data_IF_645567022094
#
_entry.id   IF_645567022094
#
_cell.length_a   1.000
_cell.length_b   1.000
_cell.length_c   1.000
_cell.angle_alpha   90.00
_cell.angle_beta   90.00
_cell.angle_gamma   90.00
#
_symmetry.space_group_name_H-M   'P 1'
#
loop_
_entity.id
_entity.type
_entity.pdbx_description
1 polymer ?
#
# COMPACT_ATOMS: atom_id res chain seq x y z
N UNK A 1 23.49 13.06 -6.96
CA UNK A 1 24.75 12.61 -6.55
C UNK A 1 25.25 13.29 -5.31
N UNK A 2 25.01 14.58 -5.13
CA UNK A 2 25.08 15.11 -3.22
C UNK A 2 24.16 14.48 -2.37
N UNK A 3 22.94 14.02 -2.55
CA UNK A 3 22.38 13.46 -1.80
C UNK A 3 22.64 11.72 -1.55
N UNK A 4 22.87 10.83 -2.27
CA UNK A 4 23.62 9.94 -2.30
C UNK A 4 24.88 9.81 -1.79
N UNK A 5 26.08 10.53 -1.82
CA UNK A 5 26.83 10.43 -0.96
C UNK A 5 26.79 10.98 0.37
N UNK A 6 25.83 11.60 0.99
CA UNK A 6 25.06 11.82 1.83
C UNK A 6 24.16 11.21 2.77
N UNK A 7 23.72 9.91 2.02
CA UNK A 7 23.01 9.13 2.38
C UNK A 7 23.73 7.77 2.45
N UNK A 8 25.28 7.94 1.46
CA UNK A 8 26.14 6.91 1.93
C UNK A 8 27.17 7.09 2.81
N UNK A 9 27.51 8.42 2.94
CA UNK A 9 28.17 8.69 4.35
C UNK A 9 27.82 8.03 5.67
N UNK A 10 26.39 8.44 5.48
CA UNK A 10 25.41 7.56 6.66
C UNK A 10 25.52 6.11 7.04
N UNK A 11 25.91 5.42 5.45
CA UNK A 11 26.58 3.84 6.11
C UNK A 11 27.32 3.80 6.74
N UNK A 12 28.11 4.52 7.00
CA UNK A 12 29.61 4.30 8.24
C UNK A 12 29.20 4.58 9.53
N UNK A 13 28.92 4.12 10.13
CA UNK A 13 28.42 4.18 11.72
C UNK A 13 29.31 5.16 12.80
N UNK A 14 30.55 5.51 12.65
CA UNK A 14 31.13 6.91 13.54
C UNK A 14 30.42 8.26 12.46
N UNK A 15 30.03 8.52 11.17
CA UNK A 15 29.63 9.87 10.63
C UNK A 15 28.00 9.13 11.20
N UNK A 16 26.87 8.25 11.36
CA UNK A 16 26.10 8.21 11.84
C UNK A 16 25.72 8.68 13.24
N UNK A 17 26.88 8.38 14.21
CA UNK A 17 26.48 8.25 15.22
C UNK A 17 26.43 10.17 15.49
N UNK A 18 27.37 10.55 15.00
CA UNK A 18 27.90 12.18 15.19
C UNK A 18 26.62 12.92 14.25
N UNK A 19 25.98 12.34 13.62
CA UNK A 19 25.27 13.14 12.57
C UNK A 19 23.81 12.69 13.13
N UNK A 20 23.35 11.86 14.32
CA UNK A 20 22.22 11.84 15.15
C UNK A 20 21.76 12.53 16.15
N UNK A 21 22.99 13.89 16.64
CA UNK A 21 22.45 14.96 17.14
C UNK A 21 22.20 16.08 15.89
N UNK A 22 21.75 15.88 14.66
CA UNK A 22 21.72 16.82 13.16
C UNK A 22 20.37 16.31 12.83
N UNK A 23 19.78 15.03 12.98
CA UNK A 23 19.31 14.38 11.77
C UNK A 23 17.94 14.80 11.34
N UNK A 24 17.53 16.33 12.43
CA UNK A 24 15.93 16.70 12.92
C UNK A 24 16.48 17.82 11.18
N UNK A 25 17.70 18.53 11.03
CA UNK A 25 18.40 19.43 10.26
C UNK A 25 18.59 18.76 8.58
N UNK A 26 19.38 18.28 8.82
CA UNK A 26 19.40 17.12 8.15
C UNK A 26 18.59 16.55 7.30
N UNK A 27 17.11 15.78 8.01
CA UNK A 27 15.90 15.81 7.05
C UNK A 27 15.22 16.91 6.31
N UNK A 28 15.36 17.80 7.14
CA UNK A 28 14.70 19.48 6.72
C UNK A 28 15.36 20.16 5.62
N UNK A 29 16.71 19.63 5.59
CA UNK A 29 17.74 20.22 4.45
C UNK A 29 17.52 19.06 3.13
N UNK A 30 17.24 18.34 3.50
CA UNK A 30 16.67 16.88 2.42
C UNK A 30 15.43 17.43 1.85
N UNK A 31 14.27 17.93 2.41
CA UNK A 31 13.13 18.22 1.73
C UNK A 31 13.23 19.47 1.17
N UNK A 32 13.83 20.15 1.72
CA UNK A 32 13.75 21.20 0.96
C UNK A 32 14.76 21.22 -0.40
N UNK A 33 15.86 20.55 -0.37
CA UNK A 33 16.45 20.04 -1.46
C UNK A 33 16.15 19.64 -2.19
N UNK A 34 15.05 18.46 -2.49
CA UNK A 34 14.46 17.48 -3.12
C UNK A 34 13.22 18.37 -3.68
N UNK A 35 12.14 19.26 -2.65
CA UNK A 35 11.46 20.17 -3.32
C UNK A 35 11.64 21.12 -4.50
N UNK A 36 13.07 21.94 -4.19
CA UNK A 36 13.56 22.59 -5.45
C UNK A 36 13.95 21.98 -6.43
N UNK A 37 14.44 20.27 -6.33
CA UNK A 37 15.00 19.61 -7.11
C UNK A 37 13.52 19.03 -8.28
N UNK A 38 12.31 18.50 -7.03
CA UNK A 38 11.22 18.53 -8.09
C UNK A 38 10.30 19.63 -8.42
N UNK A 39 10.06 21.00 -8.13
CA UNK A 39 9.85 21.97 -8.42
C UNK A 39 10.75 22.27 -9.88
N UNK A 40 12.23 22.33 -10.06
CA UNK A 40 13.00 22.51 -11.08
C UNK A 40 12.58 21.24 -12.43
N UNK A 41 12.82 20.13 -12.15
CA UNK A 41 12.60 19.03 -12.98
C UNK A 41 11.22 19.08 -13.22
N UNK A 42 10.00 19.16 -12.53
CA UNK A 42 8.58 19.53 -12.59
C UNK A 42 8.11 20.43 -13.77
N UNK A 43 8.92 21.96 -14.04
CA UNK A 43 8.81 22.55 -14.44
C UNK A 43 9.51 23.35 -15.57
N UNK A 44 10.69 22.85 -15.44
CA UNK A 44 11.63 23.49 -16.61
C UNK A 44 12.14 21.68 -16.90
N UNK A 45 12.93 22.00 -18.35
CA UNK A 45 13.78 21.12 -18.83
C UNK A 45 14.87 20.52 -17.54
N UNK A 46 15.14 19.33 -18.05
CA UNK A 46 14.88 18.04 -19.07
C UNK A 46 13.62 17.17 -19.44
N UNK A 47 13.30 17.62 -18.38
CA UNK A 47 11.63 16.71 -18.29
C UNK A 47 10.33 17.03 -18.84
N UNK A 48 10.27 18.40 -19.29
CA UNK A 48 8.98 19.51 -19.73
C UNK A 48 7.99 18.26 -20.41
N UNK A 49 8.92 17.18 -21.47
CA UNK A 49 7.77 16.80 -22.16
C UNK A 49 8.15 15.08 -22.08
N UNK A 50 8.79 14.93 -21.34
CA UNK A 50 9.07 13.47 -20.97
C UNK A 50 9.91 12.99 -19.16
N UNK A 51 8.55 13.11 -18.65
CA UNK A 51 8.20 12.01 -17.71
C UNK A 51 9.49 10.92 -17.91
N UNK A 52 10.74 11.11 -17.06
CA UNK A 52 11.87 10.26 -17.19
C UNK A 52 11.62 9.75 -15.76
N UNK A 53 12.55 8.45 -15.71
CA UNK A 53 13.22 7.98 -14.08
C UNK A 53 13.59 9.29 -12.93
N UNK A 54 14.10 10.48 -13.82
CA UNK A 54 14.64 11.71 -12.63
C UNK A 54 13.86 12.11 -12.34
N UNK A 55 12.23 12.66 -12.65
CA UNK A 55 10.79 13.31 -12.03
C UNK A 55 10.51 12.52 -11.24
N UNK A 56 10.38 11.20 -11.27
CA UNK A 56 10.00 10.47 -10.31
C UNK A 56 11.26 9.78 -9.03
N UNK A 57 12.28 10.37 -9.36
CA UNK A 57 13.30 10.00 -8.66
C UNK A 57 13.42 11.31 -7.29
N UNK A 58 12.91 12.42 -8.01
CA UNK A 58 13.08 13.59 -7.02
C UNK A 58 11.64 14.11 -6.57
N UNK A 59 10.47 13.74 -7.11
CA UNK A 59 9.73 13.12 -6.01
C UNK A 59 9.52 12.06 -5.23
N UNK A 60 9.94 11.18 -4.85
CA UNK A 60 10.53 10.29 -4.06
C UNK A 60 11.21 10.64 -3.13
N UNK A 61 11.94 11.21 -3.61
CA UNK A 61 13.02 12.23 -2.98
C UNK A 61 12.00 13.28 -1.80
N UNK A 62 11.61 14.10 -2.51
CA UNK A 62 10.58 14.42 -1.58
C UNK A 62 9.78 13.91 -0.18
N UNK A 63 9.09 12.76 -1.30
CA UNK A 63 8.20 12.19 -0.16
C UNK A 63 9.16 11.86 0.73
N UNK A 64 10.00 10.86 0.56
CA UNK A 64 11.16 10.27 1.69
C UNK A 64 11.36 11.01 2.27
N UNK A 65 12.14 12.35 2.41
CA UNK A 65 12.41 13.49 3.34
C UNK A 65 11.36 14.30 4.07
N UNK A 66 10.18 13.96 3.51
CA UNK A 66 8.52 14.25 4.49
C UNK A 66 8.90 13.43 5.32
N UNK A 67 8.63 12.09 5.24
CA UNK A 67 8.78 10.79 6.03
C UNK A 67 10.05 11.28 6.82
N UNK A 68 11.11 11.41 6.54
CA UNK A 68 12.35 11.52 7.32
C UNK A 68 12.27 12.40 8.61
N UNK A 69 11.57 13.66 8.14
CA UNK A 69 11.13 15.08 8.56
C UNK A 69 10.44 15.01 10.03
N UNK A 70 9.21 14.23 9.53
CA UNK A 70 8.03 13.67 10.24
C UNK A 70 8.39 12.87 11.53
N UNK A 71 9.65 11.90 11.25
CA UNK A 71 10.18 10.47 11.91
C UNK A 71 10.72 11.53 12.87
N UNK A 72 11.99 12.43 12.41
CA UNK A 72 12.86 13.01 13.52
C UNK A 72 12.48 14.08 14.33
N UNK A 73 11.01 14.74 13.81
CA UNK A 73 10.54 15.71 14.61
C UNK A 73 9.67 15.43 15.76
N UNK A 74 9.13 13.83 15.77
CA UNK A 74 8.09 13.50 16.53
C UNK A 74 6.67 14.34 16.28
N UNK A 75 6.57 14.82 14.90
CA UNK A 75 5.47 15.03 14.67
C UNK A 75 4.49 14.01 13.91
N UNK A 76 3.93 13.21 14.79
CA UNK A 76 3.16 12.06 14.53
C UNK A 76 2.37 12.94 13.37
N UNK A 77 2.18 13.47 12.12
CA UNK A 77 1.30 13.50 11.41
C UNK A 77 0.84 12.12 10.70
N UNK A 78 0.66 11.25 11.86
CA UNK A 78 -0.03 9.98 11.36
C UNK A 78 -1.25 10.07 10.02
N UNK A 79 -1.09 9.90 8.76
CA UNK A 79 -1.37 9.88 7.71
C UNK A 79 -3.02 9.72 7.70
N UNK A 80 -3.44 9.11 9.50
CA UNK A 80 -5.07 9.09 9.57
C UNK A 80 -5.63 10.27 10.19
N UNK A 81 -4.44 10.74 11.26
CA UNK A 81 -5.14 11.84 12.08
C UNK A 81 -5.63 13.04 11.38
N UNK A 82 -4.74 13.11 10.06
CA UNK A 82 -5.67 14.28 9.23
C UNK A 82 -6.47 14.33 8.70
N UNK A 83 -6.72 13.38 8.02
CA UNK A 83 -7.79 12.18 7.39
C UNK A 83 -9.23 12.03 8.38
N UNK A 84 -8.81 11.65 9.08
CA UNK A 84 -9.84 11.62 10.27
C UNK A 84 -9.90 13.06 10.65
N UNK A 85 -9.40 13.78 11.19
CA UNK A 85 -10.25 15.33 11.35
C UNK A 85 -10.63 15.59 9.94
N UNK A 86 -10.59 15.63 9.08
CA UNK A 86 -11.22 15.99 7.57
C UNK A 86 -12.50 15.31 7.76
N UNK A 87 -12.68 13.63 8.23
CA UNK A 87 -13.60 12.86 8.20
C UNK A 87 -14.97 13.80 9.31
N UNK A 88 -13.92 14.00 10.49
CA UNK A 88 -15.21 14.69 11.42
C UNK A 88 -15.45 15.68 11.23
N UNK A 89 -14.72 17.09 10.67
CA UNK A 89 -15.25 18.12 9.52
C UNK A 89 -16.81 17.84 8.99
N UNK A 90 -16.14 16.55 8.16
CA UNK A 90 -17.20 15.83 7.12
C UNK A 90 -18.21 15.56 7.66
N UNK A 91 -19.04 15.43 8.79
CA UNK A 91 -20.03 14.55 9.63
C UNK A 91 -19.85 13.19 9.98
N UNK A 92 -18.81 13.00 9.66
CA UNK A 92 -17.84 11.37 9.89
C UNK A 92 -18.02 10.79 8.48
N UNK A 93 -17.96 11.58 7.44
CA UNK A 93 -17.76 10.88 6.30
C UNK A 93 -16.11 9.95 5.73
N UNK A 94 -16.33 8.75 5.41
CA UNK A 94 -15.50 7.72 5.28
C UNK A 94 -14.35 8.60 4.50
N UNK A 95 -13.13 8.50 4.95
CA UNK A 95 -11.85 9.59 4.34
C UNK A 95 -11.60 8.72 3.08
N UNK A 96 -11.76 7.46 2.49
CA UNK A 96 -11.60 7.14 1.48
C UNK A 96 -12.52 8.00 0.42
N UNK A 97 -13.96 8.28 1.00
CA UNK A 97 -15.14 9.43 0.32
C UNK A 97 -14.16 10.81 -0.47
N UNK A 98 -13.42 11.00 0.86
CA UNK A 98 -13.08 12.40 0.57
C UNK A 98 -11.69 12.21 -0.25
N UNK A 99 -10.84 11.56 -0.21
CA UNK A 99 -9.95 11.28 -1.22
C UNK A 99 -9.90 11.35 -2.25
N UNK A 100 -11.23 10.29 -3.06
CA UNK A 100 -11.85 9.96 -4.08
C UNK A 100 -12.59 11.06 -4.69
N UNK A 101 -13.30 12.21 -3.64
CA UNK A 101 -13.92 13.30 -4.10
C UNK A 101 -12.75 14.13 -4.65
N UNK A 102 -11.69 14.37 -3.90
CA UNK A 102 -10.13 15.11 -4.61
C UNK A 102 -9.69 14.38 -6.07
N UNK A 103 -9.46 13.16 -5.75
CA UNK A 103 -9.27 12.73 -7.30
C UNK A 103 -10.34 12.81 -8.47
N UNK A 104 -11.52 12.92 -7.97
CA UNK A 104 -12.20 12.85 -8.94
C UNK A 104 -12.19 14.17 -9.43
N UNK A 105 -11.83 15.19 -8.53
CA UNK A 105 -11.62 16.34 -9.11
C UNK A 105 -10.66 16.94 -9.94
N UNK A 106 -9.67 16.10 -9.32
CA UNK A 106 -8.33 16.26 -10.17
C UNK A 106 -8.51 15.96 -11.61
N UNK A 107 -9.23 14.21 -11.42
CA UNK A 107 -9.30 13.80 -13.10
C UNK A 107 -10.39 14.73 -14.33
N UNK A 108 -11.16 15.32 -13.53
CA UNK A 108 -12.11 16.00 -13.91
C UNK A 108 -11.57 17.18 -14.43
N UNK A 109 -10.60 17.82 -13.93
CA UNK A 109 -10.19 19.47 -14.43
C UNK A 109 -9.19 18.63 -15.04
N UNK A 110 -8.20 17.60 -15.40
CA UNK A 110 -7.27 17.40 -16.09
C UNK A 110 -8.12 16.68 -17.65
N UNK A 111 -9.40 16.31 -17.33
CA UNK A 111 -10.17 15.65 -18.42
C UNK A 111 -10.47 16.79 -19.35
N UNK A 112 -10.76 18.15 -18.53
CA UNK A 112 -11.84 19.32 -19.16
C UNK A 112 -10.46 20.25 -19.62
N UNK A 113 -9.52 19.98 -19.31
CA UNK A 113 -8.05 20.80 -19.98
C UNK A 113 -7.81 20.24 -21.25
N UNK A 114 -7.45 19.08 -21.26
CA UNK A 114 -7.37 18.03 -22.50
C UNK A 114 -8.13 18.33 -23.55
N UNK A 115 -9.77 18.32 -23.07
CA UNK A 115 -11.02 18.20 -24.03
C UNK A 115 -10.66 19.47 -25.11
N UNK A 116 -10.17 20.70 -24.49
CA UNK A 116 -9.85 22.81 -24.49
C UNK A 116 -9.03 22.38 -25.16
N UNK A 117 -8.08 21.68 -25.17
CA UNK A 117 -6.98 22.03 -26.75
C UNK A 117 -6.86 20.72 -26.95
N UNK A 118 -7.50 19.70 -27.40
CA UNK A 118 -7.48 18.79 -28.49
C UNK A 118 -9.07 18.72 -28.80
N UNK A 119 -9.73 18.69 -29.59
CA UNK A 119 -10.96 18.67 -29.89
C UNK A 119 -11.69 17.07 -29.04
N UNK A 120 -12.45 17.57 -28.29
CA UNK A 120 -13.10 16.36 -27.11
C UNK A 120 -13.03 14.68 -27.66
N UNK A 121 -12.25 14.13 -27.95
CA UNK A 121 -12.46 12.66 -28.23
C UNK A 121 -13.86 11.96 -27.43
N UNK A 122 -14.13 10.88 -27.58
CA UNK A 122 -15.08 10.35 -27.08
C UNK A 122 -14.44 9.46 -25.77
N UNK A 123 -12.86 9.47 -26.05
CA UNK A 123 -12.41 8.94 -24.44
C UNK A 123 -12.07 9.96 -23.42
N UNK A 124 -11.75 11.50 -23.79
CA UNK A 124 -12.37 12.34 -22.98
C UNK A 124 -13.42 12.87 -22.31
N UNK A 125 -14.14 12.50 -23.46
CA UNK A 125 -16.08 12.28 -22.99
C UNK A 125 -15.99 11.61 -21.73
N UNK A 126 -15.31 10.49 -22.00
CA UNK A 126 -15.55 9.19 -21.06
C UNK A 126 -15.26 9.48 -19.69
N UNK A 127 -14.16 10.37 -19.61
CA UNK A 127 -12.81 10.98 -18.65
C UNK A 127 -13.91 11.88 -17.96
N UNK A 128 -14.79 12.99 -18.74
CA UNK A 128 -15.33 13.99 -17.71
C UNK A 128 -16.63 13.32 -17.40
N UNK A 129 -17.52 12.13 -17.98
CA UNK A 129 -18.10 11.53 -17.28
C UNK A 129 -17.91 10.52 -16.14
N UNK A 130 -17.20 9.73 -15.95
CA UNK A 130 -16.47 8.96 -15.47
C UNK A 130 -16.21 10.24 -13.98
N UNK A 131 -15.38 10.87 -13.78
CA UNK A 131 -14.99 11.88 -12.93
C UNK A 131 -15.86 12.53 -12.70
N UNK A 132 -16.82 12.58 -12.98
CA UNK A 132 -17.95 13.79 -12.58
C UNK A 132 -19.31 13.10 -12.19
N UNK A 133 -19.53 12.10 -12.52
CA UNK A 133 -20.67 10.94 -12.20
C UNK A 133 -19.78 10.84 -10.62
N UNK A 134 -18.70 10.25 -10.43
CA UNK A 134 -17.88 10.09 -8.95
C UNK A 134 -18.26 11.43 -8.40
N UNK A 135 -17.67 12.34 -8.83
CA UNK A 135 -17.74 13.79 -8.13
C UNK A 135 -19.30 14.02 -7.15
N UNK A 136 -20.19 13.83 -8.19
CA UNK A 136 -21.41 13.79 -8.30
C UNK A 136 -21.59 13.09 -6.37
N UNK A 137 -21.37 11.82 -6.61
CA UNK A 137 -22.12 10.55 -5.78
C UNK A 137 -20.89 10.97 -4.30
N UNK A 138 -19.73 11.60 -4.74
CA UNK A 138 -19.31 11.70 -3.45
C UNK A 138 -19.83 12.98 -2.84
N UNK A 139 -20.00 14.30 -3.15
CA UNK A 139 -21.23 15.04 -2.73
C UNK A 139 -22.51 14.98 -2.36
N UNK A 140 -22.93 14.00 -2.70
CA UNK A 140 -24.48 13.23 -2.09
C UNK A 140 -23.98 12.45 -0.83
N UNK A 141 -22.83 12.01 -0.62
CA UNK A 141 -22.55 11.03 0.60
C UNK A 141 -22.16 12.26 1.54
N UNK A 142 -20.99 12.83 1.03
CA UNK A 142 -20.74 14.48 2.31
C UNK A 142 -21.99 14.95 2.78
N UNK A 143 -22.57 15.25 1.88
CA UNK A 143 -23.90 15.92 2.49
C UNK A 143 -25.32 15.29 2.89
N UNK A 144 -25.22 14.03 2.92
CA UNK A 144 -25.75 12.99 3.71
C UNK A 144 -25.20 12.95 4.86
N UNK A 145 -24.13 12.54 5.13
CA UNK A 145 -23.74 12.57 6.57
C UNK A 145 -23.11 14.11 7.32
N UNK A 146 -22.93 15.21 6.27
CA UNK A 146 -23.02 16.82 6.96
C UNK A 146 -24.16 16.68 7.75
N UNK A 147 -25.86 16.32 7.28
CA UNK A 147 -26.88 16.33 7.54
C UNK A 147 -27.23 15.58 8.87
N UNK A 148 -26.39 14.90 9.58
CA UNK A 148 -26.77 14.13 10.87
C UNK A 148 -26.51 12.82 10.25
N UNK A 149 -26.90 12.23 9.26
CA UNK A 149 -27.25 11.00 8.16
C UNK A 149 -25.97 10.25 8.64
N UNK A 150 -26.19 9.08 9.49
CA UNK A 150 -24.54 7.85 9.98
C UNK A 150 -25.26 7.27 8.62
N UNK A 151 -23.97 7.03 7.98
CA UNK A 151 -23.52 6.02 6.79
C UNK A 151 -23.00 4.58 6.76
N UNK A 152 -22.67 4.77 8.26
CA UNK A 152 -21.44 3.62 9.01
C UNK A 152 -22.85 2.02 9.14
N UNK A 153 -22.18 1.68 7.90
CA UNK A 153 -22.72 -0.20 8.11
C UNK A 153 -24.60 -0.22 7.24
N UNK A 154 -24.91 1.10 6.30
CA UNK A 154 -25.89 0.49 5.70
C UNK A 154 -25.73 -0.07 3.80
N UNK A 155 -26.65 -0.76 3.39
CA UNK A 155 -27.03 -1.46 2.26
C UNK A 155 -26.34 -0.37 1.05
N UNK A 156 -27.02 1.14 1.33
CA UNK A 156 -26.76 1.86 0.67
C UNK A 156 -25.43 2.38 0.19
N UNK A 157 -24.12 2.24 1.39
CA UNK A 157 -23.04 2.95 1.30
C UNK A 157 -22.17 2.17 0.88
N UNK A 158 -22.80 0.35 0.63
CA UNK A 158 -22.32 -0.94 0.48
C UNK A 158 -22.63 -1.07 -1.16
N UNK A 159 -23.80 -0.54 -1.72
CA UNK A 159 -23.94 -0.37 -3.05
C UNK A 159 -23.29 0.96 -4.04
N UNK A 160 -23.32 1.97 -3.23
CA UNK A 160 -22.39 2.68 -3.52
C UNK A 160 -20.92 2.66 -3.56
N UNK A 161 -20.72 2.03 -2.70
CA UNK A 161 -18.59 1.66 -2.66
C UNK A 161 -18.73 0.44 -4.31
N UNK A 162 -19.41 -0.50 -4.10
CA UNK A 162 -19.46 -1.66 -5.33
C UNK A 162 -19.09 -0.60 -6.70
N UNK A 163 -20.43 -0.21 -6.77
CA UNK A 163 -20.77 0.58 -8.23
C UNK A 163 -19.44 1.27 -8.25
N UNK A 164 -18.66 2.59 -7.26
CA UNK A 164 -17.61 3.61 -7.64
C UNK A 164 -16.75 2.52 -7.98
N UNK A 165 -16.31 1.04 -6.98
CA UNK A 165 -15.27 0.82 -7.69
C UNK A 165 -15.33 -0.54 -8.97
N UNK A 166 -16.05 -0.69 -8.76
CA UNK A 166 -15.89 -1.07 -10.57
C UNK A 166 -16.13 0.10 -11.90
N UNK A 167 -16.86 0.82 -11.55
CA UNK A 167 -17.11 2.23 -11.81
C UNK A 167 -15.38 2.86 -12.15
N UNK A 168 -14.67 2.96 -11.36
CA UNK A 168 -13.43 3.14 -11.57
C UNK A 168 -12.11 2.34 -12.25
N UNK A 169 -12.51 1.03 -11.83
CA UNK A 169 -11.81 0.38 -12.53
C UNK A 169 -11.97 -0.41 -13.69
N UNK A 170 -12.89 0.04 -14.87
CA UNK A 170 -13.41 0.88 -16.10
C UNK A 170 -12.52 2.36 -16.37
N UNK A 171 -13.27 2.88 -15.54
CA UNK A 171 -12.65 4.33 -16.03
C UNK A 171 -10.66 4.62 -15.83
N UNK A 172 -10.34 3.75 -14.83
CA UNK A 172 -8.73 3.84 -14.69
C UNK A 172 -8.26 3.37 -15.87
N UNK A 173 -8.71 1.96 -16.73
CA UNK A 173 -8.75 1.31 -17.55
C UNK A 173 -8.83 1.86 -18.83
N UNK A 174 -9.60 2.58 -18.88
CA UNK A 174 -9.82 3.37 -20.40
C UNK A 174 -8.96 4.37 -20.45
N UNK A 175 -8.74 5.24 -19.27
CA UNK A 175 -8.47 6.64 -19.06
C UNK A 175 -6.71 6.60 -19.32
N UNK A 176 -6.04 5.33 -18.60
CA UNK A 176 -4.35 5.01 -18.65
C UNK A 176 -3.93 4.30 -19.36
N UNK A 177 -4.65 3.16 -19.65
CA UNK A 177 -4.24 2.28 -20.76
C UNK A 177 -4.55 2.89 -22.55
N UNK A 178 -5.25 3.70 -22.73
CA UNK A 178 -6.42 3.77 -24.10
C UNK A 178 -5.73 5.56 -24.06
N UNK A 179 -6.90 6.21 -23.97
CA UNK A 179 -6.53 7.76 -23.83
C UNK A 179 -7.35 8.32 -22.49
N UNK A 180 -6.88 9.63 -22.03
CA UNK A 180 -6.63 10.61 -22.88
C UNK A 180 -5.13 10.76 -21.35
N UNK A 181 -5.20 9.67 -20.60
CA UNK A 181 -4.10 9.90 -19.37
C UNK A 181 -2.91 8.82 -19.99
N UNK A 182 -2.78 8.51 -21.17
CA UNK A 182 -1.66 7.47 -21.11
C UNK A 182 -0.42 8.12 -20.57
N UNK A 183 0.16 9.16 -20.75
CA UNK A 183 1.26 9.73 -19.95
C UNK A 183 1.21 10.26 -18.76
N UNK A 184 1.80 10.62 -17.64
CA UNK A 184 1.96 10.71 -16.96
C UNK A 184 1.69 11.98 -16.35
N UNK A 185 0.74 12.12 -15.53
CA UNK A 185 0.10 13.89 -15.28
C UNK A 185 -0.66 13.78 -14.14
N UNK A 186 -1.79 14.55 -13.96
CA UNK A 186 -2.31 14.66 -12.98
C UNK A 186 -3.14 13.79 -13.04
N UNK A 187 -3.96 13.47 -14.57
CA UNK A 187 -4.78 12.98 -14.55
C UNK A 187 -4.49 11.87 -14.54
N UNK A 188 -3.59 10.85 -14.82
CA UNK A 188 -3.15 9.31 -14.66
C UNK A 188 -2.85 9.41 -12.85
N UNK A 189 -2.34 10.10 -12.36
CA UNK A 189 -2.22 9.68 -10.53
C UNK A 189 -3.32 10.23 -10.17
N UNK A 190 -4.46 10.79 -10.64
CA UNK A 190 -5.44 10.65 -9.89
C UNK A 190 -6.51 10.10 -10.66
N UNK A 191 -6.58 9.14 -11.15
CA UNK A 191 -7.81 8.27 -11.77
C UNK A 191 -6.90 6.66 -10.96
N UNK A 192 -5.61 6.72 -10.95
CA UNK A 192 -4.94 5.42 -10.27
C UNK A 192 -5.32 5.35 -8.41
N UNK A 193 -5.54 6.73 -7.95
CA UNK A 193 -5.43 7.33 -6.95
C UNK A 193 -7.05 6.88 -6.27
N UNK A 194 -8.25 7.35 -7.49
CA UNK A 194 -9.75 7.46 -7.29
C UNK A 194 -10.10 5.94 -7.08
N UNK A 195 -9.45 4.76 -7.87
CA UNK A 195 -9.47 3.68 -8.07
C UNK A 195 -9.10 3.16 -6.62
N UNK A 196 -7.68 3.76 -5.89
CA UNK A 196 -7.22 2.81 -4.67
C UNK A 196 -8.09 3.41 -3.49
N UNK A 197 -8.98 4.41 -3.85
CA UNK A 197 -9.85 4.62 -2.59
C UNK A 197 -11.19 4.24 -2.72
N UNK A 198 -11.59 4.25 -4.21
CA UNK A 198 -13.00 3.29 -4.46
C UNK A 198 -12.47 1.55 -4.02
N UNK A 199 -11.66 1.12 -4.22
CA UNK A 199 -11.24 0.04 -4.02
C UNK A 199 -11.37 0.12 -2.02
N UNK A 200 -10.78 0.71 -1.75
CA UNK A 200 -10.51 0.75 0.27
C UNK A 200 -12.07 0.87 0.71
N UNK A 201 -12.88 2.00 -0.04
CA UNK A 201 -14.05 2.01 0.67
C UNK A 201 -15.19 1.19 0.26
N UNK A 202 -14.62 -0.07 -0.53
CA UNK A 202 -15.08 -1.17 -0.63
C UNK A 202 -14.72 -2.33 -0.41
N UNK A 203 -13.84 -2.45 0.50
CA UNK A 203 -13.21 -2.92 1.50
C UNK A 203 -13.83 -2.58 2.93
N UNK A 204 -13.77 -1.29 3.11
CA UNK A 204 -14.41 -1.17 4.64
C UNK A 204 -15.91 -1.31 4.88
N UNK A 205 -16.69 -1.12 3.44
CA UNK A 205 -18.17 -1.02 3.56
C UNK A 205 -19.10 -2.21 3.04
N UNK A 206 -18.09 -3.36 2.35
CA UNK A 206 -18.75 -4.48 1.65
C UNK A 206 -18.08 -5.73 2.56
N UNK A 207 -18.72 -6.62 3.32
CA UNK A 207 -18.18 -7.39 4.27
C UNK A 207 -17.45 -8.65 3.23
N UNK A 208 -18.04 -8.75 2.17
CA UNK A 208 -17.72 -10.03 1.08
C UNK A 208 -16.65 -9.29 0.63
N UNK A 209 -16.22 -8.09 0.22
CA UNK A 209 -15.23 -7.87 -0.14
C UNK A 209 -13.88 -7.65 0.93
N UNK A 210 -14.30 -7.82 2.16
CA UNK A 210 -13.23 -7.53 3.10
C UNK A 210 -12.76 -8.65 3.55
N UNK A 211 -13.48 -10.00 3.94
CA UNK A 211 -13.31 -11.69 3.94
C UNK A 211 -12.39 -11.74 3.17
N UNK A 212 -12.83 -11.68 1.60
CA UNK A 212 -11.63 -12.09 0.82
C UNK A 212 -10.12 -11.36 0.83
N UNK A 213 -10.02 -10.06 1.37
CA UNK A 213 -8.77 -9.25 1.23
C UNK A 213 -8.45 -9.56 2.38
N UNK A 214 -9.00 -9.80 3.69
CA UNK A 214 -8.21 -10.29 4.81
C UNK A 214 -7.75 -11.52 4.66
N UNK A 215 -8.70 -12.27 3.48
CA UNK A 215 -7.87 -13.89 3.58
C UNK A 215 -7.00 -13.60 2.53
N UNK A 216 -6.67 -12.87 1.75
CA UNK A 216 -5.27 -12.33 1.15
C UNK A 216 -4.39 -11.69 1.68
N UNK A 217 -4.10 -10.89 2.79
CA UNK A 217 -3.90 -10.03 3.28
C UNK A 217 -3.21 -11.36 4.52
N UNK A 218 -4.03 -12.31 5.03
CA UNK A 218 -3.06 -13.05 5.83
C UNK A 218 -2.18 -14.39 5.19
N UNK A 219 -2.48 -14.40 3.72
CA UNK A 219 -1.53 -14.55 2.99
C UNK A 219 -0.12 -13.99 2.41
N UNK A 220 -0.07 -12.52 3.33
CA UNK A 220 0.87 -11.95 2.94
C UNK A 220 0.06 -10.65 2.35
N UNK A 221 -0.06 -9.74 2.71
CA UNK A 221 -0.54 -8.49 1.70
C UNK A 221 0.01 -7.70 0.76
N UNK A 222 1.59 -8.38 0.86
CA UNK A 222 2.54 -7.96 -0.11
C UNK A 222 2.48 -8.75 -1.68
N UNK A 223 1.50 -10.20 -1.36
CA UNK A 223 0.95 -11.01 -2.49
C UNK A 223 -0.01 -10.45 -3.04
N UNK A 224 -0.92 -10.13 -2.56
CA UNK A 224 -1.84 -8.90 -3.02
C UNK A 224 -1.40 -7.91 -3.83
N UNK A 225 -0.67 -7.55 -3.54
CA UNK A 225 0.20 -6.19 -4.69
C UNK A 225 0.88 -6.74 -5.93
N UNK A 226 1.56 -8.05 -5.51
CA UNK A 226 2.46 -8.52 -6.83
C UNK A 226 0.69 -9.12 -7.82
N UNK A 227 0.01 -10.12 -7.28
CA UNK A 227 -1.11 -9.96 -8.27
C UNK A 227 -1.94 -9.03 -8.75
N UNK A 228 -1.79 -7.40 -8.56
CA UNK A 228 -2.57 -6.72 -9.22
C UNK A 228 -1.24 -5.96 -9.79
N UNK A 229 -0.19 -6.20 -9.57
CA UNK A 229 1.17 -5.50 -10.36
C UNK A 229 1.16 -6.38 -12.15
N UNK A 230 0.86 -7.70 -11.31
CA UNK A 230 0.71 -8.97 -12.17
C UNK A 230 -0.10 -8.52 -13.19
N UNK A 231 -1.49 -8.12 -13.20
CA UNK A 231 -2.69 -8.11 -13.45
C UNK A 231 -2.75 -7.14 -14.44
N UNK A 232 -2.24 -5.84 -13.44
CA UNK A 232 -1.96 -4.42 -14.49
C UNK A 232 -0.67 -4.58 -15.68
N UNK A 233 0.57 -5.34 -15.55
CA UNK A 233 1.14 -6.06 -16.80
C UNK A 233 0.89 -6.26 -17.86
N UNK A 234 -0.24 -7.22 -17.63
CA UNK A 234 -0.58 -8.44 -17.85
C UNK A 234 -1.90 -7.29 -19.48
N UNK A 235 -2.36 -6.63 -18.98
CA UNK A 235 -3.47 -5.91 -19.11
C UNK A 235 -2.87 -4.68 -20.16
N UNK A 236 -1.58 -4.04 -19.66
CA UNK A 236 -0.76 -3.64 -20.36
C UNK A 236 -0.44 -4.08 -21.84
N UNK A 237 0.30 -5.36 -21.35
CA UNK A 237 1.10 -6.30 -22.37
C UNK A 237 0.62 -6.56 -23.38
N UNK A 238 -1.19 -7.23 -23.32
CA UNK A 238 -2.13 -7.55 -24.17
C UNK A 238 -2.42 -6.22 -25.04
N UNK A 239 -3.08 -5.08 -24.40
CA UNK A 239 -3.34 -4.15 -24.63
C UNK A 239 -2.56 -3.88 -26.01
N UNK A 240 -1.19 -3.96 -26.00
CA UNK A 240 0.06 -3.43 -26.70
C UNK A 240 0.28 -4.28 -27.72
N UNK A 241 -0.13 -5.25 -27.52
CA UNK A 241 -0.10 -6.88 -28.59
C UNK A 241 -1.25 -6.73 -29.81
N UNK A 242 -2.52 -6.02 -29.05
CA UNK A 242 -3.68 -6.20 -29.77
C UNK A 242 -3.61 -4.81 -30.66
N UNK A 243 -3.70 -3.84 -30.18
CA UNK A 243 -3.69 -2.14 -30.53
C UNK A 243 -2.40 -1.91 -31.16
N UNK A 244 -1.28 -2.55 -31.43
CA UNK A 244 -0.31 -2.35 -32.29
C UNK A 244 0.11 -3.06 -33.52
N UNK A 245 0.91 -2.67 -34.11
CA UNK A 245 1.83 -3.40 -35.52
C UNK A 245 2.07 -4.50 -35.28
N UNK A 246 1.89 -5.28 -34.22
CA UNK A 246 2.56 -6.65 -33.76
C UNK A 246 2.46 -6.89 -32.50
N UNK A 247 2.61 -7.82 -31.56
CA UNK A 247 3.16 -8.41 -30.50
C UNK A 247 4.71 -8.99 -30.67
N UNK A 248 5.80 -8.05 -30.73
CA UNK A 248 7.29 -8.86 -30.60
C UNK A 248 7.97 -9.16 -29.50
N UNK A 249 8.96 -9.73 -29.32
CA UNK A 249 9.31 -10.59 -28.68
C UNK A 249 9.70 -10.14 -26.75
N UNK A 250 9.73 -8.70 -26.77
CA UNK A 250 9.79 -8.07 -25.89
C UNK A 250 7.95 -7.79 -24.91
N UNK A 251 6.87 -7.49 -25.85
CA UNK A 251 5.70 -7.44 -25.44
C UNK A 251 5.12 -9.10 -25.00
N UNK A 252 5.42 -9.96 -25.86
CA UNK A 252 5.30 -11.41 -25.53
C UNK A 252 6.00 -11.96 -24.55
N UNK A 253 7.17 -11.70 -24.31
CA UNK A 253 7.87 -11.42 -22.94
C UNK A 253 7.32 -10.99 -21.94
N UNK A 254 6.84 -9.49 -21.90
CA UNK A 254 5.78 -8.62 -20.61
C UNK A 254 4.83 -9.65 -20.45
N UNK A 255 3.81 -10.46 -21.80
CA UNK A 255 2.37 -11.13 -21.39
C UNK A 255 2.93 -12.81 -20.76
N UNK A 256 4.29 -12.90 -21.17
CA UNK A 256 4.35 -14.36 -20.18
C UNK A 256 4.73 -14.00 -18.78
N UNK A 257 5.68 -13.39 -18.51
CA UNK A 257 6.49 -13.13 -17.40
C UNK A 257 4.86 -12.94 -16.29
N UNK A 258 4.06 -11.91 -16.78
CA UNK A 258 2.83 -11.48 -15.95
C UNK A 258 1.59 -12.66 -15.83
N UNK A 259 1.57 -13.17 -16.80
CA UNK A 259 1.05 -14.31 -16.81
C UNK A 259 1.12 -15.58 -16.00
N UNK A 260 2.38 -16.14 -16.21
CA UNK A 260 3.02 -16.56 -15.43
C UNK A 260 3.18 -16.68 -13.77
N UNK A 261 3.36 -15.27 -13.57
CA UNK A 261 3.27 -14.50 -12.04
C UNK A 261 2.02 -14.67 -11.51
N UNK A 262 1.07 -13.70 -12.11
CA UNK A 262 -0.09 -14.02 -11.96
C UNK A 262 -0.88 -15.71 -11.50
N UNK A 263 -0.48 -16.57 -12.03
CA UNK A 263 -1.34 -17.97 -12.14
C UNK A 263 -0.30 -18.66 -11.14
N UNK A 264 0.64 -18.39 -11.03
CA UNK A 264 1.78 -18.58 -9.24
C UNK A 264 1.18 -17.80 -8.26
N UNK A 265 0.86 -16.48 -8.28
CA UNK A 265 0.49 -15.88 -7.11
C UNK A 265 -1.27 -16.61 -6.49
N UNK A 266 -2.14 -16.42 -7.82
CA UNK A 266 -3.55 -17.07 -7.70
C UNK A 266 -3.20 -18.78 -7.01
N UNK A 267 -2.21 -19.45 -7.50
CA UNK A 267 -1.84 -20.64 -6.55
C UNK A 267 -1.65 -21.07 -5.60
N UNK A 268 -0.83 -19.98 -5.05
CA UNK A 268 0.06 -19.79 -3.84
C UNK A 268 -1.28 -19.29 -2.59
N UNK A 269 -2.47 -18.70 -3.25
CA UNK A 269 -3.77 -18.17 -2.64
C UNK A 269 -4.40 -19.02 -2.13
N UNK A 270 -4.61 -19.91 -3.31
CA UNK A 270 -5.48 -21.25 -3.45
C UNK A 270 -5.10 -22.23 -2.46
N UNK A 271 -3.81 -22.24 -2.95
CA UNK A 271 -2.99 -24.06 -2.33
C UNK A 271 -2.43 -23.72 -1.23
N UNK A 272 -1.98 -22.53 -0.15
CA UNK A 272 -1.57 -22.00 0.52
C UNK A 272 -1.06 -22.65 2.00
N UNK A 273 -2.01 -23.51 2.45
CA UNK A 273 -1.56 -24.85 3.06
C UNK A 273 -0.76 -26.00 2.45
N UNK A 274 -0.74 -26.14 1.63
CA UNK A 274 0.27 -27.24 1.24
C UNK A 274 1.34 -26.89 0.65
N UNK A 275 1.47 -25.55 0.04
CA UNK A 275 2.63 -24.94 -0.64
C UNK A 275 3.48 -24.32 0.50
N UNK A 276 2.85 -23.72 2.18
CA UNK A 276 3.65 -23.40 2.73
C UNK A 276 4.97 -23.49 3.09
N UNK A 277 5.51 -24.73 3.02
CA UNK A 277 6.81 -25.68 3.44
C UNK A 277 7.87 -25.00 2.21
N UNK A 278 8.00 -24.39 0.84
CA UNK A 278 8.43 -24.60 0.31
C UNK A 278 7.91 -22.60 -0.30
N UNK A 279 7.27 -22.42 0.66
CA UNK A 279 7.02 -20.89 0.04
C UNK A 279 7.78 -20.23 0.37
N UNK A 280 8.55 -20.11 1.28
CA UNK A 280 10.58 -19.51 1.06
C UNK A 280 11.22 -19.27 -0.36
N UNK A 281 10.73 -20.05 -0.74
CA UNK A 281 12.05 -20.85 -2.06
C UNK A 281 10.99 -20.48 -3.50
N UNK A 282 9.69 -20.37 -2.78
CA UNK A 282 9.04 -19.71 -3.97
C UNK A 282 8.87 -18.17 -3.93
N UNK A 283 8.74 -17.64 -2.87
CA UNK A 283 9.37 -16.36 -3.18
C UNK A 283 10.75 -15.72 -3.01
N UNK A 284 12.05 -16.54 -2.90
CA UNK A 284 12.84 -15.85 -3.72
C UNK A 284 12.93 -16.18 -5.06
N UNK A 285 12.13 -17.44 -5.59
CA UNK A 285 12.41 -17.36 -7.30
C UNK A 285 11.73 -16.13 -7.99
N UNK A 286 10.54 -15.48 -7.16
CA UNK A 286 9.59 -14.49 -7.62
C UNK A 286 10.33 -13.20 -7.60
N UNK A 287 11.06 -12.60 -6.40
CA UNK A 287 12.08 -11.87 -6.72
C UNK A 287 12.68 -11.99 -7.71
N UNK A 288 13.78 -13.14 -7.99
CA UNK A 288 13.98 -12.89 -8.89
C UNK A 288 13.80 -13.01 -10.19
N UNK A 289 12.42 -13.55 -10.78
CA UNK A 289 11.76 -13.08 -11.72
C UNK A 289 11.43 -11.77 -11.74
N UNK A 290 11.07 -11.18 -10.79
CA UNK A 290 11.05 -9.79 -11.40
C UNK A 290 12.26 -9.00 -11.19
N UNK A 291 13.21 -9.42 -10.60
CA UNK A 291 14.52 -8.62 -11.13
C UNK A 291 15.07 -8.77 -12.48
N UNK A 292 15.13 -10.15 -13.21
CA UNK A 292 15.13 -9.83 -14.46
C UNK A 292 14.14 -9.46 -15.46
N UNK A 293 12.80 -9.90 -14.57
CA UNK A 293 11.44 -8.91 -15.09
C UNK A 293 11.70 -6.98 -15.29
N UNK A 294 12.30 -6.43 -14.41
CA UNK A 294 12.65 -4.94 -14.59
C UNK A 294 13.96 -5.05 -15.46
N UNK A 295 14.99 -5.28 -15.10
CA UNK A 295 16.06 -5.29 -15.97
C UNK A 295 15.69 -5.45 -17.86
N UNK A 296 14.50 -6.81 -18.14
CA UNK A 296 14.49 -6.83 -19.19
C UNK A 296 13.39 -6.00 -20.04
N UNK A 297 12.76 -5.57 -19.29
CA UNK A 297 11.00 -4.50 -19.55
C UNK A 297 11.61 -3.05 -19.70
N UNK A 298 12.09 -2.81 -18.75
CA UNK A 298 12.49 -1.24 -18.06
C UNK A 298 13.45 -0.68 -18.25
N UNK A 299 14.83 -1.89 -18.76
CA UNK A 299 16.23 -1.17 -19.17
C UNK A 299 16.30 -0.80 -20.92
N UNK A 300 15.86 -2.49 -21.29
CA UNK A 300 15.84 -2.65 -22.75
C UNK A 300 14.52 -2.39 -23.54
N UNK A 301 13.59 -2.71 -23.16
CA UNK A 301 12.05 -3.33 -23.92
C UNK A 301 11.17 -3.83 -23.56
N UNK A 302 9.78 -3.48 -23.70
CA UNK A 302 8.52 -2.52 -23.93
C UNK A 302 8.75 -1.00 -22.90
N UNK A 303 8.77 -1.36 -21.67
CA UNK A 303 8.62 -0.18 -20.89
C UNK A 303 9.57 0.89 -20.26
N UNK A 304 10.23 1.22 -21.17
CA UNK A 304 11.56 1.98 -21.07
C UNK A 304 11.19 3.39 -20.79
N UNK A 305 9.83 3.36 -21.04
CA UNK A 305 9.28 4.81 -20.52
C UNK A 305 8.25 4.60 -19.21
N UNK A 306 8.30 5.80 -17.90
CA UNK A 306 7.23 5.01 -17.31
C UNK A 306 5.92 5.32 -17.69
N UNK A 307 4.65 4.54 -16.53
CA UNK A 307 3.40 3.94 -17.68
C UNK A 307 2.98 2.87 -16.67
N UNK A 308 2.02 2.51 -16.94
CA UNK A 308 1.64 1.10 -16.25
C UNK A 308 2.17 -0.11 -16.46
N UNK A 309 3.02 -0.46 -17.34
CA UNK A 309 3.47 -0.98 -17.80
C UNK A 309 5.13 -1.25 -16.72
N UNK A 310 5.75 -0.23 -16.68
CA UNK A 310 7.17 0.21 -16.18
C UNK A 310 6.56 0.00 -14.21
N UNK A 311 5.54 0.82 -13.84
CA UNK A 311 5.07 1.02 -12.47
C UNK A 311 4.73 -0.60 -12.12
N UNK A 312 3.79 -1.25 -12.80
CA UNK A 312 3.81 -2.81 -12.47
C UNK A 312 5.17 -3.66 -12.39
N UNK A 313 5.74 -3.57 -13.23
CA UNK A 313 7.11 -4.87 -12.79
C UNK A 313 7.71 -4.22 -11.85
N UNK A 314 8.04 -2.80 -11.47
CA UNK A 314 8.69 -1.91 -9.98
C UNK A 314 7.83 -2.36 -9.24
N UNK A 315 6.13 -2.25 -9.25
CA UNK A 315 5.43 -2.70 -7.92
C UNK A 315 5.61 -4.18 -7.56
N UNK A 316 5.68 -5.07 -8.75
CA UNK A 316 5.80 -6.44 -8.13
C UNK A 316 7.38 -6.63 -7.64
N UNK A 317 8.25 -6.21 -8.36
CA UNK A 317 9.85 -6.58 -7.51
C UNK A 317 9.87 -6.15 -6.34
N UNK A 318 9.54 -4.89 -6.25
CA UNK A 318 9.39 -4.41 -4.71
C UNK A 318 8.26 -5.23 -3.63
N UNK A 319 7.10 -5.87 -4.03
CA UNK A 319 6.21 -6.20 -2.71
C UNK A 319 7.33 -8.05 -2.91
N UNK A 320 8.17 -8.58 -3.93
CA UNK A 320 8.32 -9.42 -3.95
C UNK A 320 9.69 -9.70 -2.84
N UNK A 321 10.39 -8.41 -2.96
CA UNK A 321 11.54 -7.77 -2.28
C UNK A 321 10.88 -7.82 -0.64
N UNK A 322 10.10 -7.27 -0.22
CA UNK A 322 9.10 -6.75 1.17
C UNK A 322 8.75 -8.45 1.63
N UNK A 323 8.11 -9.50 0.90
CA UNK A 323 8.02 -10.95 1.24
C UNK A 323 8.59 -10.99 1.02
N UNK A 324 10.39 -11.17 0.41
CA UNK A 324 11.19 -11.63 1.02
C UNK A 324 11.90 -11.55 2.23
N UNK A 325 12.27 -10.09 3.02
CA UNK A 325 12.39 -9.73 3.95
C UNK A 325 11.41 -10.54 5.38
N UNK A 326 10.25 -10.80 4.80
CA UNK A 326 9.66 -11.05 5.93
C UNK A 326 9.56 -11.90 6.25
N UNK A 327 10.18 -13.16 5.05
CA UNK A 327 10.18 -14.67 5.33
C UNK A 327 11.58 -15.05 5.50
N UNK A 328 12.56 -14.07 5.32
CA UNK A 328 13.79 -14.42 6.09
C UNK A 328 14.08 -13.34 7.34
N UNK A 329 13.80 -13.34 8.20
CA UNK A 329 13.95 -12.41 9.49
C UNK A 329 15.40 -12.04 9.92
N UNK A 330 16.67 -13.27 9.17
CA UNK A 330 17.88 -12.57 9.33
C UNK A 330 17.88 -11.08 8.42
N UNK A 331 17.39 -10.78 7.69
CA UNK A 331 17.22 -9.70 6.63
C UNK A 331 16.69 -8.30 7.48
N UNK A 332 15.93 -8.84 8.10
CA UNK A 332 15.04 -7.51 9.16
C UNK A 332 15.87 -6.55 9.29
N UNK A 333 17.09 -6.85 10.05
CA UNK A 333 18.02 -6.46 10.55
C UNK A 333 18.87 -5.29 9.83
N UNK A 334 18.78 -5.73 8.38
CA UNK A 334 19.01 -4.57 7.32
C UNK A 334 18.22 -3.80 6.83
N UNK A 335 17.15 -4.45 7.10
CA UNK A 335 15.83 -3.54 5.79
C UNK A 335 15.37 -2.61 7.38
N UNK A 336 15.63 -3.02 8.78
CA UNK A 336 14.95 -1.91 9.75
C UNK A 336 15.79 -0.75 10.15
N UNK A 337 15.91 0.10 8.82
CA UNK A 337 17.12 1.51 9.32
C UNK A 337 16.50 2.05 10.16
N UNK A 338 15.12 2.20 10.63
CA UNK A 338 14.52 3.38 11.47
C UNK A 338 14.56 2.68 13.06
N UNK A 339 14.66 1.97 13.71
CA UNK A 339 14.71 1.14 14.85
C UNK A 339 15.91 1.22 15.60
N UNK A 340 16.92 1.32 14.99
CA UNK A 340 18.16 2.36 15.28
C UNK A 340 18.37 3.30 16.52
N UNK A 341 17.66 2.81 17.93
CA UNK A 341 17.70 2.66 19.31
C UNK A 341 19.19 3.03 19.26
N UNK A 342 20.03 4.70 19.39
CA UNK A 342 21.12 4.47 19.82
C UNK A 342 21.37 3.90 21.23
N UNK A 343 22.62 2.99 21.16
CA UNK A 343 22.65 1.99 22.90
C UNK A 343 22.64 3.16 23.95
N UNK A 344 21.15 3.03 24.70
CA UNK A 344 21.44 4.04 25.45
C UNK A 344 22.75 4.80 26.34
N UNK A 345 23.58 5.85 26.03
CA UNK A 345 24.55 6.45 26.12
C UNK A 345 24.82 6.16 27.86
N UNK A 346 24.03 5.32 28.50
CA UNK A 346 24.25 5.44 30.09
C UNK A 346 24.27 3.66 31.22
N UNK A 347 24.26 3.12 29.76
CA UNK A 347 24.43 1.14 30.42
C UNK A 347 27.05 2.00 30.73
N UNK A 348 26.42 2.12 31.61
CA UNK A 348 27.99 1.73 32.70
C UNK A 348 28.69 1.04 32.25
N UNK A 349 29.60 0.56 31.77
CA UNK A 349 30.61 -0.64 32.14
C UNK A 349 29.70 -1.03 33.42
N UNK A 350 30.04 -2.41 33.90
CA UNK A 350 29.65 -2.89 35.14
C UNK A 350 31.08 -2.44 35.70
N UNK A 351 31.37 -1.67 36.53
CA UNK A 351 32.12 -0.99 37.17
C UNK A 351 33.50 -2.49 37.33
N UNK A 352 35.04 -2.59 37.36
CA UNK A 352 35.45 -3.74 37.02
C UNK A 352 36.24 -4.13 38.72
N UNK A 353 35.03 -3.29 39.61
CA UNK A 353 36.10 -2.91 40.91
C UNK A 353 35.41 -3.43 42.00
N UNK A 354 34.20 -4.55 42.18
CA UNK A 354 33.94 -5.15 42.92
C UNK A 354 34.15 -6.89 43.49
N UNK A 355 35.30 -7.09 43.57
CA UNK A 355 36.23 -8.40 43.53
C UNK A 355 37.00 -8.23 44.82
N UNK A 356 36.74 -9.05 45.62
CA UNK A 356 36.73 -8.71 47.34
C UNK A 356 35.43 -7.91 47.80
N UNK A 357 34.34 -8.23 48.63
CA UNK A 357 34.85 -9.56 49.81
C UNK A 357 33.66 -10.36 49.78
N UNK A 358 33.54 -11.41 49.59
CA UNK A 358 32.21 -12.27 49.81
C UNK A 358 32.65 -13.87 50.67
N UNK A 359 32.37 -13.31 52.08
CA UNK A 359 32.68 -14.24 52.56
C UNK A 359 31.79 -15.43 53.35
N UNK A 360 31.94 -17.14 53.16
CA UNK A 360 31.64 -17.66 53.51
C UNK A 360 30.55 -18.01 54.12
N UNK A 361 29.20 -18.03 53.35
CA UNK A 361 28.55 -18.30 54.38
C UNK A 361 27.62 -20.24 54.06
N UNK A 362 27.96 -20.98 55.37
CA UNK A 362 27.99 -22.21 55.27
C UNK A 362 26.38 -22.78 54.74
N UNK A 363 26.44 -23.92 53.98
CA UNK A 363 25.48 -24.51 52.96
C UNK A 363 24.51 -24.63 53.70
N UNK A 364 22.81 -23.87 53.57
CA UNK A 364 21.97 -24.00 54.04
C UNK A 364 21.26 -25.33 53.39
N UNK A 365 20.35 -26.32 54.16
CA UNK A 365 20.34 -26.98 54.01
C UNK A 365 19.22 -27.24 52.49
N UNK A 366 19.31 -28.02 51.52
CA UNK A 366 18.40 -28.55 50.78
C UNK A 366 17.00 -28.26 51.00
N UNK A 367 16.57 -27.50 50.28
CA UNK A 367 14.89 -27.48 49.79
C UNK A 367 14.19 -28.90 49.68
N UNK A 368 13.06 -29.66 50.74
CA UNK A 368 12.67 -30.01 50.16
C UNK A 368 11.84 -30.61 49.03
N UNK A 369 11.32 -31.43 48.32
CA UNK A 369 10.66 -31.69 46.92
C UNK A 369 9.16 -31.39 47.27
N UNK A 370 9.08 -29.70 46.54
CA UNK A 370 7.41 -29.44 46.52
C UNK A 370 6.65 -30.40 46.31
N UNK A 371 5.49 -30.79 46.48
CA UNK A 371 4.61 -31.99 46.10
C UNK A 371 4.18 -32.01 44.71
N UNK A 372 3.96 -32.13 43.59
CA UNK A 372 2.93 -32.23 42.76
C UNK A 372 1.46 -31.69 42.73
N UNK A 373 0.84 -30.25 42.22
CA UNK A 373 -0.47 -29.93 42.82
C UNK A 373 -0.86 -31.04 41.94
N UNK A 374 -2.47 -31.74 42.27
CA UNK A 374 -3.69 -32.46 42.31
C UNK A 374 -4.32 -32.18 41.30
N UNK A 375 -4.02 -32.88 39.72
CA UNK A 375 -5.11 -32.80 38.76
C UNK A 375 -6.15 -33.38 38.95
N UNK A 376 -7.34 -31.80 40.04
CA UNK A 376 -8.79 -32.25 39.73
C UNK A 376 -9.48 -32.36 38.23
N UNK A 377 -9.70 -33.69 38.22
CA UNK A 377 -10.30 -33.90 36.83
C UNK A 377 -11.42 -33.78 37.24
N UNK A 378 -12.43 -32.68 37.02
CA UNK A 378 -13.70 -31.91 37.16
C UNK A 378 -14.74 -32.91 36.38
N UNK A 379 -15.68 -34.12 36.95
CA UNK A 379 -17.10 -34.59 36.11
C UNK A 379 -17.67 -33.77 35.60
N UNK A 380 -17.72 -33.99 34.38
CA UNK A 380 -19.46 -33.55 33.66
C UNK A 380 -20.80 -33.77 34.10
N UNK A 381 -21.18 -32.44 34.55
CA UNK A 381 -22.41 -32.42 35.30
C UNK A 381 -23.29 -32.29 33.67
N UNK A 382 -24.12 -33.42 33.48
CA UNK A 382 -25.29 -32.91 32.90
C UNK A 382 -26.29 -32.19 32.91
N UNK A 383 -27.09 -31.87 32.40
CA UNK A 383 -28.39 -31.18 32.33
C UNK A 383 -28.63 -29.98 31.75
N UNK A 384 -29.47 -29.96 31.06
CA UNK A 384 -30.03 -28.58 30.30
C UNK A 384 -31.13 -28.17 29.67
N UNK A 385 -31.80 -29.09 29.20
CA UNK A 385 -32.62 -28.67 28.09
C UNK A 385 -33.05 -27.40 28.41
N UNK A 386 -33.80 -26.40 27.64
CA UNK A 386 -34.23 -25.01 27.41
C UNK A 386 -35.59 -25.34 27.12
N UNK A 387 -36.56 -24.49 27.60
CA UNK A 387 -37.95 -25.02 27.51
C UNK A 387 -38.37 -24.26 26.28
N UNK A 388 -39.36 -24.69 25.77
CA UNK A 388 -39.64 -25.08 24.46
C UNK A 388 -41.11 -23.47 24.33
N UNK A 389 -40.90 -22.04 24.13
CA UNK A 389 -42.27 -21.58 24.44
C UNK A 389 -42.79 -21.62 23.01
N UNK A 390 -44.00 -21.50 23.30
CA UNK A 390 -45.35 -21.92 22.12
C UNK A 390 -46.07 -20.71 22.73
N UNK A 391 -46.36 -20.06 21.67
CA UNK A 391 -47.43 -19.59 21.08
C UNK A 391 -46.98 -17.85 21.09
N UNK A 392 -47.70 -17.58 19.70
CA UNK A 392 -48.80 -16.54 19.88
C UNK A 392 -49.33 -16.42 17.89
N UNK A 393 -50.55 -16.27 17.39
CA UNK A 393 -51.35 -16.27 16.15
C UNK A 393 -51.26 -14.94 15.80
N UNK A 394 -50.97 -14.65 14.68
CA UNK A 394 -50.86 -13.57 14.10
C UNK A 394 -52.79 -13.74 13.19
N UNK A 395 -53.29 -12.78 13.58
CA UNK A 395 -54.54 -12.39 13.09
C UNK A 395 -54.60 -11.90 11.62
N UNK A 396 -55.54 -12.01 10.93
CA UNK A 396 -56.01 -11.44 9.73
C UNK A 396 -56.45 -10.07 10.53
N UNK A 397 -56.37 -8.73 9.51
CA UNK A 397 -56.91 -8.10 9.22
C UNK A 397 -56.73 -6.77 7.87
N UNK A 398 -57.59 -7.13 6.88
CA UNK A 398 -57.71 -6.30 6.00
C UNK A 398 -57.65 -4.55 6.12
N UNK A 399 -57.35 -4.08 5.19
CA UNK A 399 -57.58 -2.96 3.83
C UNK A 399 -56.53 -2.50 3.24
#
# INVERSE_FOLDING_TARGET
ATSAALCGSLLTRQVADKLQRHVKFFALFLLVWWSAGAVVTTFEAPYETSYANGYFSCWAGVAASALLVESSWGFAVSDTASLTKASEVAGGAPPEVLVLCAASLITLIAAMMDCAEVACSGLVRWAIACAGASLGACFLVLFYTIRGGWITGGALISWVSIILCVWWVFGTGCMTFANPFVHLGNGYFASWVALVSACLLAVNNVEAVRSRVEDLGNSGKELGAVILASAVLLAQATWDCVGGEGCDGGRMWAVFSSTASLLLCIAIAVFFGKIQKYFRWIVVGLLLWWCIGVVVMTFHWPYVRTGNGYFACWCACGASGRLLVQHFPQLNGYADLGSWQAPAAGASHPDASTAEEEGKQPPASAPEPEALPKIVIGAEDGGGVPPTIMGSPFSDSTM
#
